data_IF_167494080784
#
_entry.id   IF_167494080784
#
_cell.length_a   1.000
_cell.length_b   1.000
_cell.length_c   1.000
_cell.angle_alpha   90.00
_cell.angle_beta   90.00
_cell.angle_gamma   90.00
#
_symmetry.space_group_name_H-M   'P 1'
#
loop_
_entity.id
_entity.type
_entity.pdbx_description
1 polymer ?
#
# COMPACT_ATOMS: atom_id res chain seq x y z
N UNK A 1 36.84 4.80 18.54
CA UNK A 1 36.68 5.39 17.61
C UNK A 1 35.20 5.52 17.54
N UNK A 2 34.13 7.03 17.53
CA UNK A 2 32.99 7.26 18.39
C UNK A 2 32.22 7.09 16.47
N UNK A 3 31.09 6.40 17.33
CA UNK A 3 30.19 6.05 15.75
C UNK A 3 29.18 6.98 15.97
N UNK A 4 28.92 7.70 14.67
CA UNK A 4 28.40 9.32 13.90
C UNK A 4 26.79 8.81 14.62
N UNK A 5 26.02 10.01 15.74
CA UNK A 5 25.01 9.46 16.28
C UNK A 5 24.37 9.92 14.81
N UNK A 6 23.28 8.56 15.11
CA UNK A 6 22.69 8.86 13.78
C UNK A 6 21.75 10.06 14.08
N UNK A 7 21.39 10.93 13.39
CA UNK A 7 20.57 12.31 13.20
C UNK A 7 18.81 12.00 13.39
N UNK A 8 18.61 11.93 14.85
CA UNK A 8 16.64 11.84 15.07
C UNK A 8 16.20 12.05 13.98
N UNK A 9 15.44 11.49 12.96
CA UNK A 9 14.81 11.69 12.27
C UNK A 9 13.54 12.96 12.61
N UNK A 10 13.14 14.10 12.04
CA UNK A 10 12.24 15.03 12.22
C UNK A 10 10.93 14.61 12.82
N UNK A 11 10.10 14.72 13.70
CA UNK A 11 9.11 14.17 14.07
C UNK A 11 8.06 14.22 12.86
N UNK A 12 7.86 13.36 12.50
CA UNK A 12 6.46 13.88 11.06
C UNK A 12 4.93 14.37 11.27
N UNK A 13 5.29 15.24 10.76
CA UNK A 13 3.58 15.91 10.90
C UNK A 13 2.58 14.84 10.93
N UNK A 14 2.43 13.37 10.20
CA UNK A 14 1.69 12.32 10.24
C UNK A 14 1.83 11.67 11.02
N UNK A 15 2.49 11.81 12.73
CA UNK A 15 3.19 10.91 13.59
C UNK A 15 1.57 9.87 13.81
N UNK A 16 1.01 10.34 14.30
CA UNK A 16 -0.33 9.67 14.63
C UNK A 16 -1.02 8.49 13.42
N UNK A 17 -0.57 8.60 12.22
CA UNK A 17 -0.98 6.99 10.96
C UNK A 17 0.53 6.57 11.26
N UNK A 18 1.78 6.70 12.16
CA UNK A 18 2.79 5.32 11.81
C UNK A 18 2.96 4.76 12.85
N UNK A 19 2.95 3.90 13.05
CA UNK A 19 3.36 2.96 14.38
C UNK A 19 4.65 3.89 14.85
N UNK A 20 4.39 3.79 16.47
CA UNK A 20 5.77 4.47 17.08
C UNK A 20 5.97 6.06 16.67
N UNK A 21 4.88 5.98 16.10
CA UNK A 21 5.22 8.22 15.10
C UNK A 21 6.26 8.20 14.48
N UNK A 22 6.88 7.08 13.78
CA UNK A 22 8.00 7.28 12.72
C UNK A 22 7.77 6.69 11.77
N UNK A 23 7.38 7.59 10.73
CA UNK A 23 7.36 7.30 9.25
C UNK A 23 8.19 6.21 8.91
N UNK A 24 7.56 5.13 7.34
CA UNK A 24 8.49 4.30 6.68
C UNK A 24 10.07 4.88 6.30
N UNK A 25 11.04 4.10 6.11
CA UNK A 25 11.99 5.06 6.22
C UNK A 25 12.57 4.38 4.39
N UNK A 26 12.61 5.18 3.64
CA UNK A 26 13.20 5.03 2.17
C UNK A 26 14.95 4.35 2.26
N UNK A 27 15.35 2.74 2.41
CA UNK A 27 16.29 2.29 2.14
C UNK A 27 17.30 2.17 1.27
N UNK A 28 15.96 2.22 -0.10
CA UNK A 28 16.64 2.55 -1.46
C UNK A 28 16.77 4.35 -2.02
N UNK A 29 18.00 4.96 -1.60
CA UNK A 29 18.14 6.12 -2.24
C UNK A 29 17.73 6.43 -3.58
N UNK A 30 17.65 5.50 -4.61
CA UNK A 30 17.15 6.02 -5.70
C UNK A 30 15.80 6.77 -5.73
N UNK A 31 14.95 5.64 -4.81
CA UNK A 31 13.74 6.30 -4.30
C UNK A 31 13.49 7.65 -3.79
N UNK A 32 14.54 8.18 -3.45
CA UNK A 32 14.63 9.08 -2.67
C UNK A 32 14.46 10.55 -3.23
N UNK A 33 14.59 10.78 -4.40
CA UNK A 33 14.71 12.13 -5.24
C UNK A 33 12.96 12.36 -5.56
N UNK A 34 12.83 13.51 -5.49
CA UNK A 34 11.65 14.20 -5.49
C UNK A 34 10.37 13.44 -4.54
N UNK A 35 10.70 12.73 -3.22
CA UNK A 35 9.58 12.21 -2.82
C UNK A 35 9.11 13.08 -1.49
N UNK A 36 8.17 13.20 -1.52
CA UNK A 36 7.27 14.47 -0.43
C UNK A 36 6.42 13.69 0.21
N UNK A 37 6.29 13.89 1.79
CA UNK A 37 5.32 13.81 2.34
C UNK A 37 4.31 14.11 2.42
N UNK A 38 3.08 13.86 2.37
CA UNK A 38 2.01 14.19 2.65
C UNK A 38 1.01 13.96 3.70
N UNK A 39 0.48 14.86 4.45
CA UNK A 39 -0.16 14.72 5.66
C UNK A 39 -1.43 15.14 5.46
N UNK A 40 -2.65 13.94 5.77
CA UNK A 40 -3.96 13.88 5.87
C UNK A 40 -4.24 13.69 7.07
N UNK A 41 -6.35 14.12 7.48
CA UNK A 41 -5.79 14.07 8.75
C UNK A 41 -6.29 12.32 9.12
N UNK A 42 -6.43 11.78 8.29
CA UNK A 42 -6.44 9.94 8.80
C UNK A 42 -5.32 9.05 8.10
N UNK A 43 -4.42 9.71 7.22
CA UNK A 43 -3.33 8.99 6.46
C UNK A 43 -2.47 9.81 6.46
N UNK A 44 -1.04 9.22 6.09
CA UNK A 44 0.24 9.96 5.62
C UNK A 44 0.56 9.37 4.15
N UNK A 45 1.24 9.74 3.51
CA UNK A 45 1.67 9.89 2.19
C UNK A 45 2.94 10.07 1.94
N UNK A 46 3.47 8.61 1.47
CA UNK A 46 4.94 8.96 0.43
C UNK A 46 4.77 9.32 -0.66
N UNK A 47 5.15 10.52 -1.31
CA UNK A 47 4.85 10.83 -2.50
C UNK A 47 5.59 10.99 -3.55
N UNK A 48 5.79 10.03 -4.86
CA UNK A 48 7.11 10.31 -5.86
C UNK A 48 6.60 10.87 -6.61
N UNK A 49 7.71 11.84 -6.73
CA UNK A 49 7.50 12.90 -8.11
C UNK A 49 7.69 12.58 -9.43
N UNK A 50 8.77 11.40 -9.42
CA UNK A 50 9.22 10.75 -10.35
C UNK A 50 7.91 9.43 -11.28
N UNK A 51 7.72 8.65 -10.08
CA UNK A 51 5.97 7.80 -10.16
C UNK A 51 4.94 8.52 -10.79
N UNK A 52 4.87 9.74 -10.12
CA UNK A 52 3.84 10.55 -10.07
C UNK A 52 2.54 9.56 -8.92
N UNK A 53 3.12 8.45 -8.21
CA UNK A 53 1.76 8.24 -6.84
C UNK A 53 2.90 7.90 -6.13
N UNK A 54 1.73 7.20 -4.78
CA UNK A 54 2.64 7.07 -3.95
C UNK A 54 3.46 6.58 -3.83
N UNK A 55 5.07 6.34 -3.15
CA UNK A 55 5.26 5.36 -2.79
C UNK A 55 5.12 4.10 -1.72
N UNK A 56 4.38 4.89 -0.53
CA UNK A 56 3.34 4.57 0.27
C UNK A 56 2.39 4.93 1.00
N UNK A 57 1.08 4.62 1.51
CA UNK A 57 0.15 5.20 2.13
C UNK A 57 -0.08 4.87 3.58
N UNK A 58 -0.18 5.08 5.02
CA UNK A 58 0.23 4.50 5.78
C UNK A 58 -1.32 4.98 6.85
N UNK A 59 -2.04 4.06 7.37
CA UNK A 59 -2.95 4.68 8.73
C UNK A 59 -2.89 3.68 9.38
N UNK A 60 -3.75 4.54 10.28
CA UNK A 60 -3.72 4.05 11.97
C UNK A 60 -5.36 3.35 11.74
N UNK A 61 -5.69 2.62 12.22
CA UNK A 61 -7.32 1.88 11.75
C UNK A 61 -7.23 1.45 13.38
N UNK A 62 -8.38 2.64 13.44
CA UNK A 62 -8.96 2.09 14.94
C UNK A 62 -10.46 1.31 14.96
N UNK A 63 -10.72 0.63 15.51
CA UNK A 63 -12.19 0.55 15.62
C UNK A 63 -13.61 1.03 15.81
N UNK A 64 -12.75 2.68 16.66
CA UNK A 64 -13.72 3.57 17.02
C UNK A 64 -14.08 4.39 15.79
N UNK A 65 -12.21 4.57 14.61
CA UNK A 65 -12.69 5.09 13.45
C UNK A 65 -12.96 4.53 12.43
N UNK A 66 -13.45 3.11 12.38
CA UNK A 66 -14.01 2.44 11.57
C UNK A 66 -15.64 2.47 11.72
N UNK A 67 -15.80 2.34 12.68
CA UNK A 67 -17.35 3.04 13.40
C UNK A 67 -17.90 3.90 12.41
N UNK A 68 -17.41 5.23 12.75
CA UNK A 68 -17.93 6.16 12.02
C UNK A 68 -17.35 6.37 10.61
N UNK A 69 -16.33 5.64 10.18
CA UNK A 69 -16.29 5.37 8.68
C UNK A 69 -17.55 4.93 7.84
N UNK A 70 -18.49 4.15 8.98
CA UNK A 70 -19.55 3.48 8.28
C UNK A 70 -20.61 4.28 8.04
N UNK A 71 -20.62 5.43 8.43
CA UNK A 71 -21.19 6.43 8.56
C UNK A 71 -21.75 7.32 7.58
N UNK A 72 -20.07 7.39 7.02
CA UNK A 72 -19.93 8.26 5.84
C UNK A 72 -20.27 7.61 4.85
N UNK A 73 -21.47 9.02 3.68
CA UNK A 73 -21.68 8.42 2.56
C UNK A 73 -20.26 8.41 1.70
N UNK A 74 -19.89 8.11 0.61
CA UNK A 74 -19.01 7.64 -0.25
C UNK A 74 -19.55 9.24 -1.20
N UNK A 75 -18.66 9.99 -1.36
CA UNK A 75 -18.60 11.45 -2.55
C UNK A 75 -17.49 10.78 -3.12
N UNK A 76 -17.15 10.61 -4.22
CA UNK A 76 -16.21 10.76 -5.34
C UNK A 76 -15.57 12.11 -5.64
N UNK A 77 -14.72 12.68 -5.11
CA UNK A 77 -13.80 13.96 -5.47
C UNK A 77 -12.89 13.90 -5.76
N UNK A 78 -12.78 12.96 -7.07
CA UNK A 78 -11.22 12.66 -6.94
C UNK A 78 -10.43 14.50 -7.86
N UNK A 79 -9.18 14.34 -6.92
CA UNK A 79 -8.12 15.95 -7.47
C UNK A 79 -7.00 15.80 -7.29
N UNK A 80 -6.18 16.90 -8.08
CA UNK A 80 -4.90 16.46 -7.76
C UNK A 80 -4.36 17.43 -6.42
N UNK A 81 -3.11 16.78 -6.25
CA UNK A 81 -2.85 16.75 -4.93
C UNK A 81 -2.23 18.77 -4.74
N UNK A 82 -2.86 19.69 -4.47
CA UNK A 82 -2.42 21.35 -4.60
C UNK A 82 -0.57 21.18 -3.52
N UNK A 83 -0.62 20.57 -2.68
CA UNK A 83 0.64 20.37 -1.59
C UNK A 83 1.48 20.24 -2.62
N UNK A 84 1.62 19.08 -3.91
CA UNK A 84 2.87 18.96 -4.81
C UNK A 84 2.77 19.65 -5.61
N UNK A 85 4.69 19.99 -6.52
CA UNK A 85 4.49 20.96 -7.65
C UNK A 85 3.48 20.20 -8.64
N UNK A 86 2.84 20.96 -9.69
CA UNK A 86 2.69 20.78 -10.77
C UNK A 86 3.26 19.59 -11.63
N UNK A 87 4.66 19.64 -11.78
CA UNK A 87 5.27 19.01 -12.45
C UNK A 87 5.39 17.86 -12.17
N UNK A 88 5.08 17.35 -10.64
CA UNK A 88 5.57 16.14 -10.15
C UNK A 88 4.10 15.09 -9.45
N UNK A 89 3.12 15.74 -9.12
CA UNK A 89 1.92 15.17 -9.40
C UNK A 89 1.44 15.06 -10.75
N UNK A 90 -0.01 13.80 -10.34
CA UNK A 90 -0.55 13.32 -11.01
C UNK A 90 -2.06 14.07 -11.30
N UNK A 91 -2.49 14.34 -12.37
CA UNK A 91 -3.27 14.91 -13.01
C UNK A 91 -5.06 14.34 -13.36
N UNK A 92 -5.94 14.51 -13.13
CA UNK A 92 -7.26 13.88 -13.34
C UNK A 92 -7.22 13.41 -15.29
N UNK A 93 -6.61 14.09 -15.83
CA UNK A 93 -6.58 14.17 -17.41
C UNK A 93 -5.82 13.03 -17.78
N UNK A 94 -4.50 12.57 -16.92
CA UNK A 94 -3.86 11.62 -16.97
C UNK A 94 -4.01 10.34 -16.96
N UNK A 95 -5.64 10.08 -16.29
CA UNK A 95 -6.26 8.85 -16.13
C UNK A 95 -7.35 8.40 -17.51
N UNK A 96 -7.46 9.57 -17.86
CA UNK A 96 -8.73 9.58 -19.18
C UNK A 96 -8.56 8.54 -20.12
N UNK A 97 -9.18 7.40 -20.42
CA UNK A 97 -9.25 6.76 -21.10
C UNK A 97 -7.90 5.83 -21.09
N UNK A 98 -7.49 5.81 -19.96
CA UNK A 98 -6.35 5.07 -19.75
C UNK A 98 -6.56 3.59 -19.31
N UNK A 99 -7.23 3.26 -19.63
CA UNK A 99 -8.28 1.73 -19.47
C UNK A 99 -7.96 1.00 -17.55
N UNK A 100 -6.98 1.91 -16.94
CA UNK A 100 -6.78 1.95 -15.71
C UNK A 100 -7.80 2.65 -14.76
N UNK A 101 -8.35 2.04 -13.28
CA UNK A 101 -9.08 2.72 -12.07
C UNK A 101 -8.15 3.49 -11.53
N UNK A 102 -8.34 4.38 -11.31
CA UNK A 102 -7.14 5.55 -9.99
C UNK A 102 -7.82 4.30 -8.21
N UNK A 103 -6.87 3.68 -8.31
CA UNK A 103 -6.96 2.77 -7.02
C UNK A 103 -6.41 3.12 -5.61
N UNK A 104 -7.33 3.17 -5.07
CA UNK A 104 -6.50 3.84 -3.75
C UNK A 104 -5.48 3.07 -3.05
N UNK A 105 -4.61 3.88 -2.22
CA UNK A 105 -3.85 3.10 -1.21
C UNK A 105 -4.58 3.31 0.22
N UNK A 106 -5.04 4.29 0.56
CA UNK A 106 -5.84 4.36 1.54
C UNK A 106 -7.34 4.76 1.46
N UNK A 107 -7.72 3.35 1.77
CA UNK A 107 -9.74 3.18 0.95
C UNK A 107 -10.34 4.35 2.11
N UNK A 108 -11.32 4.82 0.85
CA UNK A 108 -12.22 6.06 1.58
C UNK A 108 -13.12 5.36 2.30
N UNK A 109 -13.63 4.13 2.65
CA UNK A 109 -14.19 3.67 3.34
C UNK A 109 -13.70 3.33 4.92
N UNK A 110 -12.26 3.37 4.74
CA UNK A 110 -11.68 3.59 6.55
C UNK A 110 -11.91 4.77 6.79
N UNK A 111 -11.88 6.02 6.35
CA UNK A 111 -12.02 7.30 6.69
C UNK A 111 -13.41 7.78 7.68
N UNK A 112 -13.19 8.56 8.78
CA UNK A 112 -13.52 8.22 9.97
C UNK A 112 -14.79 9.57 9.75
N UNK A 113 -14.31 10.40 9.16
CA UNK A 113 -14.96 11.84 8.81
C UNK A 113 -15.16 12.56 6.99
N UNK A 114 -15.99 13.38 6.75
CA UNK A 114 -16.78 13.65 5.29
C UNK A 114 -14.77 14.54 4.83
N UNK A 115 -14.28 15.00 5.82
CA UNK A 115 -12.80 15.80 5.28
C UNK A 115 -12.32 14.59 5.15
N UNK A 116 -11.84 13.75 5.75
CA UNK A 116 -11.02 12.34 5.68
C UNK A 116 -11.30 11.48 4.47
N UNK A 117 -12.53 11.17 3.98
CA UNK A 117 -12.85 10.89 3.08
C UNK A 117 -12.78 11.37 1.32
N UNK A 118 -13.08 13.27 1.81
CA UNK A 118 -12.67 13.90 0.74
C UNK A 118 -10.91 13.79 0.33
N UNK A 119 -10.55 13.94 1.30
CA UNK A 119 -9.04 13.75 1.26
C UNK A 119 -8.29 12.74 0.74
N UNK A 120 -8.70 11.31 1.08
CA UNK A 120 -8.93 10.05 0.42
C UNK A 120 -8.52 10.22 -1.00
N UNK A 121 -9.30 10.83 -1.79
CA UNK A 121 -9.12 11.12 -3.37
C UNK A 121 -8.55 12.01 -4.21
N UNK A 122 -7.66 12.65 -3.07
CA UNK A 122 -6.30 12.48 -3.51
C UNK A 122 -5.89 12.02 -4.66
N UNK A 123 -5.10 12.38 -5.66
CA UNK A 123 -4.22 11.37 -7.00
C UNK A 123 -3.01 11.54 -6.07
N UNK A 124 -2.37 11.71 -4.81
CA UNK A 124 -1.03 11.38 -4.15
C UNK A 124 -1.26 9.94 -3.35
N UNK A 125 -2.53 9.86 -3.64
CA UNK A 125 -3.31 8.64 -2.64
C UNK A 125 -3.65 7.52 -3.87
N UNK A 126 -3.32 7.77 -5.33
CA UNK A 126 -3.78 6.59 -5.96
C UNK A 126 -2.82 6.37 -7.17
N UNK A 127 -3.10 4.90 -7.51
CA UNK A 127 -2.18 4.52 -8.57
C UNK A 127 -3.12 4.31 -9.71
N UNK A 128 -2.44 4.36 -10.92
CA UNK A 128 -3.41 3.47 -11.91
C UNK A 128 -3.25 2.04 -12.12
N UNK A 129 -4.82 1.40 -11.54
CA UNK A 129 -4.78 0.10 -11.24
C UNK A 129 -6.01 -0.58 -12.15
N UNK A 130 -5.14 -1.72 -12.31
CA UNK A 130 -6.44 -2.74 -13.36
C UNK A 130 -7.65 -3.03 -12.55
N UNK A 131 -8.49 -2.55 -13.41
CA UNK A 131 -10.37 -2.57 -13.16
C UNK A 131 -11.07 -3.69 -12.26
N UNK A 132 -10.74 -4.75 -13.13
CA UNK A 132 -11.06 -6.17 -11.91
C UNK A 132 -10.23 -6.57 -10.99
N UNK A 133 -9.15 -6.32 -10.69
CA UNK A 133 -8.34 -6.26 -8.98
C UNK A 133 -8.35 -5.14 -8.40
N UNK A 134 -8.96 -4.37 -8.80
CA UNK A 134 -9.16 -3.20 -7.96
C UNK A 134 -10.90 -3.18 -7.24
N UNK A 135 -11.63 -3.57 -8.54
CA UNK A 135 -13.10 -3.92 -8.10
C UNK A 135 -13.49 -4.88 -7.20
N UNK A 136 -12.78 -6.00 -7.11
CA UNK A 136 -13.22 -7.78 -6.49
C UNK A 136 -11.68 -7.44 -5.73
N UNK A 137 -10.65 -8.49 -5.97
CA UNK A 137 -9.75 -8.62 -4.97
C UNK A 137 -9.25 -7.58 -4.08
N UNK A 138 -8.74 -6.47 -4.58
CA UNK A 138 -8.37 -5.37 -3.95
C UNK A 138 -9.60 -4.94 -2.84
N UNK A 139 -10.62 -4.51 -3.31
CA UNK A 139 -11.56 -4.25 -2.22
C UNK A 139 -11.71 -5.19 -1.55
N UNK A 140 -11.81 -6.55 -1.77
CA UNK A 140 -12.39 -8.21 -0.72
C UNK A 140 -10.64 -8.09 0.31
N UNK A 141 -9.42 -7.47 -0.07
CA UNK A 141 -8.32 -7.39 0.69
C UNK A 141 -8.88 -6.20 1.84
N UNK A 142 -9.17 -4.71 1.41
CA UNK A 142 -9.51 -3.74 2.07
C UNK A 142 -10.37 -4.33 3.08
N UNK A 143 -11.23 -5.12 2.43
CA UNK A 143 -12.12 -5.37 3.36
C UNK A 143 -12.49 -6.59 4.88
N UNK A 144 -11.62 -7.49 4.32
CA UNK A 144 -11.25 -8.23 4.96
C UNK A 144 -9.78 -7.80 6.52
N UNK A 145 -8.75 -6.73 5.56
CA UNK A 145 -8.21 -5.71 6.82
C UNK A 145 -8.88 -5.07 7.47
N UNK A 146 -9.93 -4.16 7.05
CA UNK A 146 -11.34 -3.12 7.81
C UNK A 146 -11.87 -4.12 9.13
N UNK A 147 -11.99 -5.28 8.80
CA UNK A 147 -12.66 -6.34 9.63
C UNK A 147 -11.75 -6.74 10.63
N UNK A 148 -10.30 -7.23 10.42
CA UNK A 148 -9.64 -7.41 11.22
C UNK A 148 -8.71 -6.26 12.55
N UNK A 149 -9.06 -5.08 11.61
CA UNK A 149 -8.78 -4.04 12.31
C UNK A 149 -9.77 -3.65 13.24
N UNK A 150 -11.58 -4.28 13.17
CA UNK A 150 -12.20 -4.43 14.15
C UNK A 150 -12.17 -5.16 15.10
N UNK A 151 -11.94 -6.52 14.94
CA UNK A 151 -11.63 -7.50 15.78
C UNK A 151 -10.79 -7.19 16.52
N UNK A 152 -9.57 -6.96 15.83
CA UNK A 152 -8.42 -6.82 16.99
C UNK A 152 -8.42 -5.38 17.73
N UNK A 153 -9.55 -4.84 17.31
CA UNK A 153 -9.47 -3.19 18.12
C UNK A 153 -8.71 -1.85 17.10
N UNK A 154 -7.37 -2.56 16.73
CA UNK A 154 -6.30 -1.14 15.63
C UNK A 154 -5.46 -2.03 14.90
N UNK A 155 -5.17 -1.78 14.13
CA UNK A 155 -3.80 -1.72 13.58
C UNK A 155 -3.00 -0.83 12.65
N UNK A 156 -1.80 -0.91 12.30
CA UNK A 156 -1.63 -0.24 11.45
C UNK A 156 -1.18 -0.37 10.14
N UNK A 157 -1.59 -0.12 9.09
CA UNK A 157 -1.50 -0.21 7.84
C UNK A 157 -0.62 0.60 6.90
N UNK A 158 -0.02 -0.37 5.74
CA UNK A 158 0.90 0.68 4.90
C UNK A 158 0.53 -0.13 3.58
N UNK A 159 0.60 0.74 2.31
CA UNK A 159 -0.40 -0.06 1.21
C UNK A 159 0.85 0.88 0.42
N UNK A 160 1.08 0.14 -0.38
CA UNK A 160 2.02 1.01 -1.79
C UNK A 160 1.90 -0.02 -3.22
N UNK A 161 2.32 0.58 -4.10
CA UNK A 161 2.68 0.12 -5.30
C UNK A 161 4.38 -0.29 -5.34
N UNK A 162 4.34 -1.65 -6.16
CA UNK A 162 5.96 -1.72 -6.67
C UNK A 162 6.11 -2.03 -8.11
N UNK A 163 7.37 -1.07 -8.81
CA UNK A 163 7.45 -1.24 -9.99
C UNK A 163 8.63 -2.34 -10.21
N UNK A 164 8.37 -3.27 -10.99
CA UNK A 164 9.57 -3.89 -11.43
C UNK A 164 9.44 -4.59 -12.80
N UNK A 165 10.66 -5.22 -13.37
CA UNK A 165 11.02 -5.10 -14.87
C UNK A 165 11.61 -4.33 -15.66
N UNK A 166 12.17 -4.56 -16.92
CA UNK A 166 13.10 -3.30 -17.40
C UNK A 166 11.49 -2.09 -17.86
N UNK A 167 10.97 -2.70 -18.73
CA UNK A 167 9.70 -1.30 -18.84
C UNK A 167 8.44 -1.13 -18.02
N UNK A 168 8.45 -0.04 -17.75
CA UNK A 168 7.44 0.54 -16.85
C UNK A 168 6.49 1.13 -17.78
N UNK A 169 4.74 0.89 -17.97
CA UNK A 169 4.14 1.28 -18.72
C UNK A 169 3.44 2.58 -17.93
N UNK A 170 3.09 3.76 -18.41
CA UNK A 170 2.83 4.90 -17.79
C UNK A 170 1.12 5.69 -18.44
N UNK A 171 0.26 5.73 -18.12
CA UNK A 171 -0.77 6.65 -18.02
C UNK A 171 -0.38 7.96 -18.16
N UNK A 172 -0.75 8.65 -19.57
CA UNK A 172 -0.98 10.02 -19.90
C UNK A 172 0.53 10.62 -19.85
N UNK A 173 1.33 9.79 -20.18
CA UNK A 173 2.46 9.52 -21.03
C UNK A 173 3.72 9.73 -19.74
N UNK A 174 2.77 9.92 -18.39
CA UNK A 174 3.57 10.72 -17.34
C UNK A 174 3.32 9.54 -15.80
N UNK A 175 2.31 9.12 -15.46
CA UNK A 175 2.25 8.15 -14.04
C UNK A 175 2.26 6.90 -14.39
N UNK A 176 3.30 6.40 -13.74
CA UNK A 176 3.83 5.31 -13.73
C UNK A 176 2.46 4.12 -13.44
N UNK A 177 2.47 2.95 -14.22
CA UNK A 177 1.62 1.49 -13.62
C UNK A 177 2.05 0.50 -12.64
N UNK A 178 1.98 0.39 -11.65
CA UNK A 178 3.08 -0.16 -10.92
C UNK A 178 2.65 -1.84 -11.54
N UNK A 179 3.26 -2.92 -11.17
CA UNK A 179 3.35 -4.08 -11.26
C UNK A 179 2.26 -4.70 -10.57
N UNK A 180 3.10 -4.69 -9.03
CA UNK A 180 2.61 -5.22 -8.01
C UNK A 180 1.56 -3.78 -7.44
N UNK A 181 0.86 -4.57 -6.38
CA UNK A 181 0.23 -3.91 -4.96
C UNK A 181 0.48 -4.69 -3.83
N UNK A 182 1.01 -4.00 -2.58
CA UNK A 182 1.21 -4.31 -1.51
C UNK A 182 -0.03 -3.62 -0.44
N UNK A 183 0.00 -4.37 0.87
CA UNK A 183 -0.86 -3.65 1.74
C UNK A 183 0.05 -4.81 3.24
N UNK A 184 0.54 -4.06 3.86
CA UNK A 184 1.36 -4.43 4.96
C UNK A 184 0.17 -4.29 6.22
N UNK A 185 0.13 -5.35 7.28
CA UNK A 185 -0.95 -4.96 8.21
C UNK A 185 0.09 -5.33 9.67
N UNK A 186 0.13 -4.43 10.54
CA UNK A 186 0.65 -4.52 12.09
C UNK A 186 -0.35 -4.67 13.25
N UNK A 187 -0.51 -5.98 13.56
CA UNK A 187 -1.32 -5.74 15.02
C UNK A 187 -0.25 -5.36 15.83
N UNK A 188 -0.16 -4.05 16.59
CA UNK A 188 0.25 -4.41 17.69
C UNK A 188 0.34 -4.83 19.27
N UNK A 189 -1.28 -5.11 19.75
CA UNK A 189 -0.97 -5.81 20.72
C UNK A 189 -0.86 -7.40 20.59
N UNK A 190 -0.37 -7.91 19.34
CA UNK A 190 -0.06 -9.41 19.01
C UNK A 190 0.84 -9.30 18.50
N UNK A 191 2.06 -8.35 18.34
CA UNK A 191 3.07 -7.84 17.84
C UNK A 191 3.03 -8.77 16.75
N UNK A 192 2.39 -8.94 15.49
CA UNK A 192 2.28 -9.92 14.32
C UNK A 192 2.44 -8.85 13.27
N UNK A 193 2.83 -9.27 12.65
CA UNK A 193 2.68 -8.47 11.08
C UNK A 193 3.16 -9.30 10.03
N UNK A 194 2.11 -9.01 9.00
CA UNK A 194 2.08 -9.56 7.62
C UNK A 194 1.92 -8.78 6.28
N UNK A 195 2.07 -8.95 5.21
CA UNK A 195 1.72 -8.15 3.78
C UNK A 195 0.84 -9.40 2.88
N UNK A 196 -0.17 -8.78 2.18
CA UNK A 196 -0.45 -9.13 1.20
C UNK A 196 -0.30 -8.77 0.20
N UNK A 197 0.67 -9.38 -0.87
CA UNK A 197 1.26 -8.81 -1.88
C UNK A 197 0.56 -9.40 -3.19
N UNK A 198 0.20 -8.58 -4.69
CA UNK A 198 -0.81 -9.12 -5.13
C UNK A 198 -0.55 -8.10 -7.15
N UNK A 199 -0.15 -8.95 -7.73
CA UNK A 199 -0.35 -8.57 -9.02
C UNK A 199 -1.40 -7.33 -9.81
N UNK A 200 -0.74 -6.71 -9.86
CA UNK A 200 -1.81 -5.60 -10.64
C UNK A 200 -2.01 -5.80 -12.57
N UNK A 201 -2.87 -7.28 -12.01
CA UNK A 201 -3.53 -7.99 -13.56
C UNK A 201 -5.06 -8.25 -12.69
N UNK A 202 -5.96 -9.13 -13.79
CA UNK A 202 -7.12 -9.43 -13.57
C UNK A 202 -7.13 -10.83 -12.75
N UNK A 203 -6.26 -10.97 -12.25
CA UNK A 203 -5.81 -12.84 -12.26
C UNK A 203 -6.36 -13.24 -10.89
N UNK A 204 -6.95 -12.25 -9.84
CA UNK A 204 -7.52 -12.66 -8.53
C UNK A 204 -6.24 -13.39 -7.92
N UNK A 205 -4.95 -13.01 -8.02
CA UNK A 205 -4.16 -14.00 -7.30
C UNK A 205 -3.60 -13.07 -6.50
N UNK A 206 -3.44 -13.76 -5.08
CA UNK A 206 -2.07 -12.84 -3.91
C UNK A 206 -1.91 -14.03 -3.26
N UNK A 207 -0.30 -13.40 -2.71
CA UNK A 207 0.31 -14.22 -2.00
C UNK A 207 0.78 -13.45 -0.38
N UNK A 208 0.83 -14.25 0.85
CA UNK A 208 1.15 -13.26 2.15
C UNK A 208 2.60 -13.51 2.41
N UNK A 209 2.90 -12.97 2.50
CA UNK A 209 4.48 -12.88 2.95
C UNK A 209 5.03 -12.23 3.83
N UNK A 210 6.45 -12.39 4.67
CA UNK A 210 6.39 -11.45 5.86
C UNK A 210 7.06 -10.14 5.47
N UNK A 211 7.21 -9.20 6.12
CA UNK A 211 7.37 -8.06 6.41
C UNK A 211 9.01 -7.61 5.49
N UNK A 212 9.93 -8.84 6.67
CA UNK A 212 11.06 -8.62 6.27
C UNK A 212 11.07 -8.93 4.61
N UNK A 213 10.77 -9.72 3.96
CA UNK A 213 10.73 -10.18 2.14
C UNK A 213 10.06 -8.71 1.53
N UNK A 214 8.91 -8.63 1.94
CA UNK A 214 8.30 -6.97 1.41
C UNK A 214 9.59 -6.13 1.27
N UNK A 215 10.45 -6.16 2.72
CA UNK A 215 11.25 -4.63 2.66
C UNK A 215 12.56 -4.74 1.90
N UNK A 216 12.69 -6.44 1.41
CA UNK A 216 13.80 -6.89 0.22
C UNK A 216 13.37 -6.05 -0.85
N UNK A 217 12.55 -6.90 -1.24
CA UNK A 217 11.21 -5.97 -2.56
C UNK A 217 11.24 -4.91 -2.27
N UNK A 218 10.61 -4.11 -1.59
CA UNK A 218 9.87 -2.67 -1.79
C UNK A 218 11.58 -1.43 -1.42
N UNK A 219 12.70 -2.01 -1.08
CA UNK A 219 13.57 -0.90 -0.68
C UNK A 219 13.08 0.15 0.34
N UNK A 220 12.33 -0.07 1.01
CA UNK A 220 11.76 0.36 2.74
C UNK A 220 11.87 -0.37 3.30
N UNK A 221 12.07 0.20 4.75
CA UNK A 221 11.87 -0.06 6.07
C UNK A 221 10.11 0.73 6.43
N UNK A 222 9.28 -0.77 6.58
CA UNK A 222 8.21 -0.32 7.22
C UNK A 222 7.86 0.14 8.11
N UNK A 223 8.57 -0.66 9.04
CA UNK A 223 8.46 0.02 10.43
C UNK A 223 10.02 -0.25 10.84
N UNK A 224 10.35 0.99 11.24
CA UNK A 224 11.71 1.54 11.74
C UNK A 224 12.06 1.46 13.13
N UNK A 225 12.78 0.49 13.73
CA UNK A 225 13.22 0.27 15.06
C UNK A 225 12.37 -0.87 15.34
N UNK A 226 11.26 -1.97 14.81
CA UNK A 226 10.35 -2.89 15.09
C UNK A 226 11.66 -4.19 14.73
N UNK A 227 11.50 -5.16 16.19
CA UNK A 227 12.43 -6.28 16.20
C UNK A 227 12.33 -6.91 15.07
N UNK A 228 13.22 -7.78 14.56
CA UNK A 228 13.65 -8.64 13.50
C UNK A 228 12.73 -9.95 13.18
N UNK A 229 12.19 -10.27 14.63
CA UNK A 229 11.76 -11.65 15.08
C UNK A 229 10.00 -11.02 14.26
N UNK A 230 9.60 -10.13 14.57
CA UNK A 230 8.41 -9.80 13.92
C UNK A 230 8.02 -9.36 12.69
N UNK A 231 9.45 -9.57 11.86
CA UNK A 231 9.53 -8.81 10.59
C UNK A 231 9.30 -9.93 9.76
N UNK A 232 10.02 -11.32 10.09
CA UNK A 232 10.57 -11.80 9.44
C UNK A 232 9.55 -12.93 9.29
N UNK A 233 8.44 -13.30 10.43
CA UNK A 233 7.41 -14.26 10.33
C UNK A 233 6.11 -13.46 9.75
N UNK A 234 5.54 -14.02 8.70
CA UNK A 234 4.17 -13.57 8.23
C UNK A 234 2.98 -13.99 9.22
N UNK A 235 2.40 -13.08 9.66
CA UNK A 235 1.21 -13.26 10.08
C UNK A 235 -0.16 -13.76 9.55
N UNK A 236 -0.45 -14.64 9.67
CA UNK A 236 -1.62 -15.09 9.58
C UNK A 236 -3.11 -13.96 9.15
N UNK A 237 -3.00 -13.49 7.50
CA UNK A 237 -4.17 -12.55 7.08
C UNK A 237 -5.23 -13.27 6.60
N UNK A 238 -6.42 -12.50 6.95
CA UNK A 238 -7.51 -12.83 6.15
C UNK A 238 -7.49 -13.24 4.87
N UNK A 239 -8.53 -14.39 4.15
CA UNK A 239 -8.55 -14.77 3.20
C UNK A 239 -9.60 -13.74 2.54
N UNK A 240 -8.99 -12.89 1.18
CA UNK A 240 -10.19 -11.65 0.74
C UNK A 240 -11.08 -12.40 0.27
N UNK A 241 -12.46 -11.92 1.11
CA UNK A 241 -13.85 -12.31 0.06
C UNK A 241 -13.47 -11.53 -1.17
N UNK A 242 -13.89 -11.76 -2.27
CA UNK A 242 -14.22 -11.09 -3.60
C UNK A 242 -15.70 -10.18 -3.24
N UNK A 243 -15.47 -9.46 -3.55
CA UNK A 243 -16.61 -8.05 -3.34
C UNK A 243 -17.37 -8.12 -4.98
N UNK A 244 -18.86 -8.85 -4.71
CA UNK A 244 -19.55 -8.71 -5.27
C UNK A 244 -19.82 -9.46 -6.61
N UNK A 245 -19.07 -10.63 -6.73
CA UNK A 245 -18.85 -12.05 -7.53
C UNK A 245 -19.85 -12.88 -7.44
N UNK A 246 -20.76 -12.84 -8.12
CA UNK A 246 -21.36 -14.21 -8.10
C UNK A 246 -20.93 -15.65 -8.99
N UNK A 247 -21.05 -16.61 -8.32
CA UNK A 247 -20.01 -17.88 -8.66
C UNK A 247 -19.88 -17.75 -10.14
N UNK A 248 -18.48 -17.70 -10.03
CA UNK A 248 -18.10 -18.80 -11.05
C UNK A 248 -16.92 -19.97 -10.29
N UNK A 249 -17.11 -21.05 -10.26
CA UNK A 249 -16.50 -21.94 -9.50
C UNK A 249 -14.90 -21.98 -10.96
N UNK A 250 -14.26 -21.42 -10.49
CA UNK A 250 -12.95 -22.00 -10.90
C UNK A 250 -12.12 -22.73 -10.29
N UNK A 251 -11.94 -24.00 -10.91
CA UNK A 251 -10.91 -25.12 -10.15
C UNK A 251 -9.83 -24.13 -9.14
N UNK A 252 -9.77 -25.38 -7.85
CA UNK A 252 -8.85 -25.30 -6.93
C UNK A 252 -7.62 -25.33 -7.69
N UNK A 253 -6.84 -24.56 -8.23
CA UNK A 253 -5.39 -24.77 -8.59
C UNK A 253 -4.45 -24.69 -7.55
N UNK A 254 -3.63 -25.93 -6.99
CA UNK A 254 -2.49 -25.89 -5.91
C UNK A 254 -1.96 -24.72 -6.13
N UNK A 255 -1.64 -24.19 -4.71
CA UNK A 255 -1.10 -22.78 -4.62
C UNK A 255 0.07 -23.23 -4.64
N UNK A 256 1.19 -22.40 -4.87
CA UNK A 256 2.60 -23.37 -5.08
C UNK A 256 3.21 -23.06 -3.72
N UNK A 257 3.25 -23.87 -3.53
CA UNK A 257 4.09 -24.20 -2.00
C UNK A 257 5.39 -23.37 -1.43
N UNK A 258 5.57 -22.99 -1.17
CA UNK A 258 6.51 -22.16 -0.19
C UNK A 258 8.14 -22.83 -1.15
N UNK A 259 7.94 -23.77 -1.34
CA UNK A 259 9.07 -24.24 -2.43
C UNK A 259 9.25 -24.03 -3.79
N UNK A 260 8.21 -23.58 -4.31
CA UNK A 260 8.63 -23.45 -5.53
C UNK A 260 8.19 -21.96 -5.67
N UNK A 261 7.58 -20.90 -4.74
CA UNK A 261 8.36 -20.02 -4.93
C UNK A 261 10.05 -19.57 -4.53
N UNK A 262 10.13 -20.25 -3.70
CA UNK A 262 11.93 -20.33 -3.54
C UNK A 262 12.54 -20.38 -4.89
N UNK A 263 12.02 -21.61 -5.72
CA UNK A 263 12.90 -21.98 -7.37
C UNK A 263 12.40 -20.95 -8.32
N UNK A 264 11.33 -19.96 -8.16
CA UNK A 264 11.33 -18.81 -9.03
C UNK A 264 12.32 -17.73 -8.14
N UNK A 265 12.45 -17.52 -7.42
CA UNK A 265 13.44 -16.57 -6.70
C UNK A 265 14.96 -16.72 -7.37
N UNK A 266 15.42 -18.06 -6.89
CA UNK A 266 16.23 -18.77 -7.40
C UNK A 266 16.67 -18.52 -8.67
N UNK A 267 16.00 -18.59 -9.48
CA UNK A 267 16.00 -18.88 -11.02
C UNK A 267 16.10 -16.90 -11.49
N UNK A 268 15.33 -16.64 -10.85
CA UNK A 268 15.61 -14.46 -11.10
C UNK A 268 17.30 -14.49 -10.01
N UNK A 269 17.75 -15.04 -9.56
CA UNK A 269 19.14 -15.35 -9.22
C UNK A 269 19.99 -15.41 -10.09
N UNK A 270 19.86 -15.93 -10.97
CA UNK A 270 20.56 -16.88 -12.21
C UNK A 270 20.35 -15.64 -13.18
N UNK A 271 19.62 -15.31 -13.23
CA UNK A 271 19.42 -14.15 -14.56
C UNK A 271 20.02 -12.48 -14.76
N UNK A 272 20.62 -12.40 -13.27
CA UNK A 272 20.90 -11.11 -12.70
C UNK A 272 22.53 -11.16 -12.74
N UNK A 273 23.28 -11.87 -13.01
CA UNK A 273 24.53 -12.27 -13.21
C UNK A 273 25.38 -11.73 -14.85
#
# INVERSE_FOLDING_TARGET
MAFPNAAKAAASACGDHYWSGTAPDIANSAMTRAAREVCFSAFGVMHSGVTRTPLWSAEHLTRAGLSDARRISRVNNFHAESQLPASERAELRDYVRSGYDRGHMAPSADMPDPQAQSESFSLSNMVPQNSENNRYLWAGIESSVRKLAQDRGELFVITGPLFKGKTITQVGDRVMVPTQLFKVVYDPKRKQAGAYLVANEATGDYSVVSVAELEKLAGIDFFPGMPASVKSTAMSLPKPKAAGGGSKRKREQDVPTYREVQTVLDILRTIIR
#
